data_IF_894815229593
#
_entry.id   IF_894815229593
#
_cell.length_a   1.000
_cell.length_b   1.000
_cell.length_c   1.000
_cell.angle_alpha   90.00
_cell.angle_beta   90.00
_cell.angle_gamma   90.00
#
_symmetry.space_group_name_H-M   'P 1'
#
loop_
_entity.id
_entity.type
_entity.pdbx_description
1 polymer ?
#
# COMPACT_ATOMS: atom_id res chain seq x y z
N UNK A 1 -2.20 -15.54 10.26
CA UNK A 1 -2.37 -15.52 9.17
C UNK A 1 -0.57 -15.10 8.76
N UNK A 2 0.25 -15.53 7.41
CA UNK A 2 1.25 -15.05 7.11
C UNK A 2 0.85 -13.40 6.73
N UNK A 3 1.89 -12.66 6.64
CA UNK A 3 1.82 -11.30 5.33
C UNK A 3 1.55 -11.39 4.22
N UNK A 4 0.81 -10.79 3.66
CA UNK A 4 0.53 -11.02 2.22
C UNK A 4 1.34 -9.29 1.46
N UNK A 5 2.23 -9.83 0.36
CA UNK A 5 2.60 -8.47 -0.42
C UNK A 5 1.40 -7.56 -0.61
N UNK A 6 0.92 -8.11 -1.25
CA UNK A 6 -0.36 -7.31 -2.11
C UNK A 6 -1.02 -6.92 -1.23
N UNK A 7 -1.55 -7.43 0.30
CA UNK A 7 -1.98 -6.68 1.30
C UNK A 7 -1.84 -5.78 1.68
N UNK A 8 0.11 -5.77 2.28
CA UNK A 8 1.37 -4.57 2.09
C UNK A 8 0.75 -3.34 1.32
N UNK A 9 1.09 -3.68 0.11
CA UNK A 9 0.82 -2.93 -1.06
C UNK A 9 -0.25 -1.87 -0.79
N UNK A 10 -1.61 -2.39 -0.58
CA UNK A 10 -2.91 -1.75 -0.44
C UNK A 10 -2.91 -0.75 0.94
N UNK A 11 -2.71 -1.34 1.61
CA UNK A 11 -2.13 -0.26 3.14
C UNK A 11 -1.08 0.46 2.60
N UNK A 12 -0.23 0.57 1.96
CA UNK A 12 0.80 1.60 1.45
C UNK A 12 0.64 2.40 0.50
N UNK A 13 -0.34 2.10 -0.17
CA UNK A 13 -0.97 3.12 -1.65
C UNK A 13 -2.13 3.81 -0.37
N UNK A 14 -3.24 3.35 0.90
CA UNK A 14 -4.02 3.90 1.43
C UNK A 14 -2.75 5.18 2.45
N UNK A 15 -1.66 4.62 2.80
CA UNK A 15 -0.81 5.34 3.89
C UNK A 15 0.49 5.30 3.50
N UNK A 16 0.84 6.09 2.36
CA UNK A 16 2.96 6.44 2.23
C UNK A 16 3.29 6.62 3.65
N UNK A 17 3.29 7.04 4.80
CA UNK A 17 3.97 6.96 6.10
C UNK A 17 4.27 5.54 6.41
N UNK A 18 2.93 4.43 6.07
CA UNK A 18 4.12 3.16 6.51
C UNK A 18 4.82 2.53 5.62
N UNK A 19 5.55 2.82 4.67
CA UNK A 19 6.95 2.49 4.08
C UNK A 19 8.60 2.37 4.72
N UNK A 20 8.38 3.46 5.60
CA UNK A 20 9.47 3.59 7.00
C UNK A 20 9.60 2.04 8.04
N UNK A 21 8.11 1.92 8.22
CA UNK A 21 7.79 0.56 8.79
C UNK A 21 7.72 -0.24 8.14
N UNK A 22 7.58 -0.89 6.88
CA UNK A 22 7.72 -1.90 6.45
C UNK A 22 9.08 -2.48 5.48
N UNK A 23 10.10 -1.06 5.52
CA UNK A 23 11.22 -1.22 4.71
C UNK A 23 11.90 -2.22 6.28
N UNK A 24 11.66 -1.89 7.47
CA UNK A 24 12.73 -2.49 8.62
C UNK A 24 11.77 -3.51 9.16
N UNK A 25 10.97 -4.39 8.42
CA UNK A 25 10.42 -5.35 8.61
C UNK A 25 11.18 -6.80 7.78
N UNK A 26 11.11 -7.54 7.95
CA UNK A 26 11.27 -8.92 6.36
C UNK A 26 10.48 -8.69 5.87
N UNK A 27 10.67 -8.91 4.26
CA UNK A 27 10.07 -9.32 3.58
C UNK A 27 8.58 -10.26 3.54
N UNK A 28 7.47 -9.94 3.10
CA UNK A 28 6.61 -11.39 2.83
C UNK A 28 7.10 -12.53 2.21
N UNK A 29 6.03 -13.81 2.60
CA UNK A 29 7.35 -15.00 1.82
C UNK A 29 6.42 -14.47 0.11
N UNK A 30 5.37 -13.91 -0.03
CA UNK A 30 4.85 -14.38 -1.45
C UNK A 30 5.28 -13.11 -2.45
N UNK A 31 5.95 -12.37 -2.01
CA UNK A 31 6.59 -11.06 -2.64
C UNK A 31 6.89 -11.20 -4.27
N UNK A 32 7.09 -12.48 -4.87
CA UNK A 32 7.05 -12.95 -5.94
C UNK A 32 5.67 -12.40 -6.71
N UNK A 33 4.21 -12.49 -5.96
CA UNK A 33 3.30 -12.37 -6.29
C UNK A 33 2.73 -10.75 -6.70
N UNK A 34 3.73 -10.11 -5.84
CA UNK A 34 3.41 -8.32 -6.18
C UNK A 34 4.72 -7.70 -7.10
N UNK A 35 5.30 -8.42 -7.51
CA UNK A 35 6.50 -8.62 -8.80
C UNK A 35 5.43 -9.53 -10.34
N UNK A 36 4.98 -10.35 -10.07
CA UNK A 36 4.32 -10.46 -11.36
C UNK A 36 2.87 -9.63 -11.68
N UNK A 37 2.15 -9.09 -10.04
CA UNK A 37 1.15 -7.99 -10.67
C UNK A 37 1.34 -6.93 -11.37
N UNK A 38 2.93 -6.56 -10.84
CA UNK A 38 3.53 -5.10 -11.11
C UNK A 38 3.60 -5.44 -12.88
N UNK A 39 3.88 -6.86 -13.63
CA UNK A 39 4.58 -7.11 -14.40
C UNK A 39 3.95 -7.54 -15.73
N UNK A 40 2.49 -8.08 -14.94
CA UNK A 40 1.28 -8.03 -16.35
C UNK A 40 0.16 -8.10 -15.58
N UNK A 41 -0.44 -7.27 -16.69
CA UNK A 41 -2.07 -7.12 -16.60
C UNK A 41 -3.04 -7.74 -16.08
N UNK A 42 -2.42 -9.09 -17.03
CA UNK A 42 -3.31 -11.13 -16.92
C UNK A 42 -3.22 -10.56 -15.19
N UNK A 43 -1.95 -11.00 -14.96
CA UNK A 43 -1.79 -11.04 -13.31
C UNK A 43 -2.32 -9.98 -12.36
N UNK A 44 -2.47 -8.42 -12.38
CA UNK A 44 -3.05 -7.66 -11.59
C UNK A 44 -4.80 -7.60 -12.26
N UNK A 45 -5.14 -8.42 -13.16
CA UNK A 45 -6.52 -8.53 -13.30
C UNK A 45 -6.79 -9.74 -12.34
N UNK A 46 -6.60 -10.67 -12.46
CA UNK A 46 -6.04 -11.98 -11.64
C UNK A 46 -6.53 -11.61 -10.10
N UNK A 47 -5.47 -10.89 -9.64
CA UNK A 47 -5.20 -10.45 -8.15
C UNK A 47 -6.21 -9.53 -7.65
N UNK A 48 -6.63 -8.95 -8.64
CA UNK A 48 -7.90 -7.46 -8.75
C UNK A 48 -9.05 -8.33 -8.33
N UNK A 49 -9.62 -9.42 -9.12
CA UNK A 49 -10.62 -10.42 -8.75
C UNK A 49 -10.66 -10.64 -7.40
N UNK A 50 -9.28 -11.62 -7.16
CA UNK A 50 -9.53 -12.53 -5.89
C UNK A 50 -9.83 -10.66 -4.65
N UNK A 51 -8.83 -9.57 -4.64
CA UNK A 51 -9.40 -9.24 -3.54
C UNK A 51 -10.66 -8.04 -3.88
N UNK A 52 -11.30 -8.23 -4.80
CA UNK A 52 -12.52 -7.37 -4.91
C UNK A 52 -12.24 -5.83 -5.18
N UNK A 53 -11.11 -5.30 -6.11
CA UNK A 53 -10.33 -4.32 -5.97
C UNK A 53 -10.17 -3.72 -7.52
N UNK A 54 -10.04 -2.42 -8.22
CA UNK A 54 -9.75 -2.46 -9.62
C UNK A 54 -8.27 -2.84 -10.11
N UNK A 55 -8.51 -3.58 -10.93
CA UNK A 55 -7.35 -4.01 -11.44
C UNK A 55 -5.49 -2.65 -11.21
N UNK A 56 -6.06 -1.74 -11.98
CA UNK A 56 -5.06 -0.73 -11.83
C UNK A 56 -5.17 -0.13 -10.56
N UNK A 57 -5.58 -0.13 -9.36
CA UNK A 57 -5.13 -0.08 -8.25
C UNK A 57 -4.23 -1.06 -7.52
N UNK A 58 -4.68 -2.40 -7.66
CA UNK A 58 -3.72 -3.40 -7.03
C UNK A 58 -2.13 -3.75 -7.92
N UNK A 59 -2.53 -3.21 -9.71
CA UNK A 59 -1.15 -2.43 -10.23
C UNK A 59 -0.54 -1.54 -10.14
N UNK A 60 -1.28 -0.34 -9.37
CA UNK A 60 -0.14 0.87 -8.69
C UNK A 60 0.30 0.56 -7.36
N UNK A 61 -0.67 -0.34 -6.54
CA UNK A 61 0.12 -0.55 -5.50
C UNK A 61 1.18 -1.81 -5.08
N UNK A 62 1.13 -2.61 -5.81
CA UNK A 62 2.53 -3.48 -6.53
C UNK A 62 3.58 -2.46 -6.83
N UNK A 63 3.67 -1.62 -7.75
CA UNK A 63 4.51 -0.84 -8.03
C UNK A 63 5.03 0.12 -7.22
N UNK A 64 4.34 0.77 -6.49
CA UNK A 64 4.81 1.48 -5.13
C UNK A 64 5.00 0.71 -4.42
N UNK A 65 5.17 -0.15 -4.06
CA UNK A 65 5.45 -1.39 -2.87
C UNK A 65 6.65 -1.99 -3.39
N UNK A 66 6.90 -2.21 -4.37
CA UNK A 66 8.23 -2.31 -5.09
C UNK A 66 8.99 -1.17 -4.85
N UNK A 67 9.31 0.32 -5.46
CA UNK A 67 9.71 1.19 -5.45
C UNK A 67 10.09 1.39 -4.29
N UNK A 68 9.10 1.67 -3.37
CA UNK A 68 9.26 2.28 -1.77
C UNK A 68 9.98 1.57 -0.86
N UNK A 69 9.84 0.27 -0.47
CA UNK A 69 9.33 -0.93 0.09
C UNK A 69 10.85 -1.72 -0.19
N UNK A 70 10.72 -2.71 -1.19
CA UNK A 70 11.42 -3.30 -1.66
C UNK A 70 12.92 -2.95 -2.40
N UNK A 71 12.93 -1.73 -3.58
CA UNK A 71 13.93 -1.21 -3.84
C UNK A 71 14.48 0.09 -3.01
N UNK A 72 14.24 0.01 -2.01
CA UNK A 72 15.19 1.33 -1.20
C UNK A 72 16.34 1.52 -1.17
N UNK A 73 16.91 2.72 -1.09
CA UNK A 73 18.26 3.17 -1.42
C UNK A 73 19.38 2.05 -0.53
N UNK A 74 18.90 1.92 0.82
CA UNK A 74 19.41 0.93 1.91
C UNK A 74 19.59 -0.39 1.89
N UNK A 75 18.77 -1.14 1.16
CA UNK A 75 17.86 -2.81 0.15
C UNK A 75 19.23 -3.45 0.60
N UNK A 76 19.29 -4.59 1.08
CA UNK A 76 20.17 -5.79 0.55
C UNK A 76 19.92 -6.03 -0.85
N UNK A 77 20.78 -7.26 -1.04
CA UNK A 77 20.39 -7.81 -2.52
C UNK A 77 19.39 -8.88 -2.36
N UNK A 78 19.04 -9.48 -1.17
CA UNK A 78 18.09 -9.96 -1.61
C UNK A 78 16.70 -9.58 -1.20
N UNK A 79 16.56 -8.36 -0.48
CA UNK A 79 15.46 -7.03 -0.33
C UNK A 79 15.23 -6.75 -2.03
N UNK A 80 16.48 -6.39 -2.48
CA UNK A 80 16.32 -5.90 -4.26
C UNK A 80 15.83 -7.02 -4.87
N UNK A 81 16.29 -8.20 -4.56
CA UNK A 81 15.51 -9.35 -5.26
C UNK A 81 13.84 -9.63 -5.19
N UNK A 82 13.63 -8.67 -3.92
CA UNK A 82 12.38 -9.42 -3.64
C UNK A 82 12.01 -10.45 -2.52
N UNK A 83 13.50 -10.74 -2.08
CA UNK A 83 13.76 -12.22 -1.56
C UNK A 83 13.62 -12.37 -0.02
N UNK A 84 13.79 -13.58 0.60
CA UNK A 84 14.40 -13.84 2.10
C UNK A 84 15.78 -14.21 1.88
N UNK A 85 16.11 -14.21 2.72
CA UNK A 85 17.70 -14.94 3.42
C UNK A 85 17.13 -16.35 2.71
N UNK A 86 16.14 -16.75 2.96
CA UNK A 86 16.39 -18.26 3.04
C UNK A 86 15.81 -19.03 1.48
N UNK A 87 15.43 -17.83 1.04
CA UNK A 87 15.03 -18.54 -0.64
C UNK A 87 15.71 -18.87 -1.29
N UNK A 88 15.56 -20.12 -2.15
CA UNK A 88 16.31 -21.06 -3.14
C UNK A 88 16.93 -20.51 -4.31
N UNK A 89 18.21 -20.95 -4.75
CA UNK A 89 18.16 -20.80 -5.88
C UNK A 89 17.21 -20.47 -7.19
N UNK A 90 16.76 -20.95 -6.97
CA UNK A 90 15.32 -21.09 -7.94
C UNK A 90 14.46 -19.71 -7.89
N UNK A 91 14.02 -19.69 -6.44
CA UNK A 91 13.48 -18.81 -6.39
C UNK A 91 13.90 -17.12 -6.51
N UNK A 92 14.73 -16.98 -6.24
CA UNK A 92 15.91 -15.86 -6.88
C UNK A 92 15.79 -15.50 -8.11
N UNK A 93 16.22 -16.78 -8.70
CA UNK A 93 15.85 -16.77 -10.34
C UNK A 93 14.51 -16.39 -10.82
N UNK A 94 13.50 -16.57 -10.49
CA UNK A 94 12.42 -16.49 -10.76
C UNK A 94 11.75 -15.03 -10.47
N UNK A 95 12.43 -14.48 -9.17
CA UNK A 95 12.33 -12.95 -9.00
C UNK A 95 12.97 -12.47 -10.14
N UNK A 96 14.43 -12.62 -10.16
CA UNK A 96 15.19 -11.78 -11.26
C UNK A 96 14.34 -11.37 -12.29
N UNK A 97 13.93 -12.69 -12.96
CA UNK A 97 13.42 -12.99 -14.35
C UNK A 97 12.00 -12.01 -14.43
N UNK A 98 11.51 -12.27 -13.19
CA UNK A 98 9.87 -11.26 -13.20
C UNK A 98 10.31 -9.79 -13.13
N UNK A 99 11.06 -9.47 -12.24
CA UNK A 99 11.61 -8.19 -11.95
C UNK A 99 12.35 -7.22 -13.25
N UNK A 100 12.88 -7.91 -14.06
CA UNK A 100 13.75 -7.90 -15.56
C UNK A 100 12.47 -7.99 -16.80
N UNK A 101 11.80 -8.67 -16.47
CA UNK A 101 10.29 -8.49 -17.68
C UNK A 101 9.23 -7.21 -17.18
N UNK A 102 9.26 -7.01 -15.85
CA UNK A 102 8.76 -5.70 -15.30
C UNK A 102 9.59 -4.27 -15.48
N UNK A 103 10.60 -3.98 -15.75
CA UNK A 103 11.77 -2.81 -16.05
C UNK A 103 12.40 -2.83 -17.81
N UNK A 104 11.06 -3.67 -18.34
CA UNK A 104 11.83 -3.42 -20.01
C UNK A 104 11.94 -2.21 -20.41
N UNK A 105 13.42 -2.06 -21.00
CA UNK A 105 13.71 -0.58 -21.81
C UNK A 105 12.58 -0.36 -22.63
N UNK A 106 11.84 -1.46 -23.18
CA UNK A 106 11.08 -0.57 -24.91
C UNK A 106 10.17 -0.51 -23.71
N UNK A 107 9.71 -0.56 -22.70
CA UNK A 107 8.52 0.10 -21.21
C UNK A 107 8.90 1.52 -20.91
N UNK A 108 10.03 1.92 -20.63
CA UNK A 108 10.63 2.98 -19.80
C UNK A 108 11.74 3.86 -20.49
N UNK A 109 11.32 4.90 -20.21
CA UNK A 109 12.32 5.74 -20.69
C UNK A 109 12.94 7.11 -19.85
N UNK A 110 13.01 6.81 -18.29
CA UNK A 110 13.85 7.70 -17.49
C UNK A 110 14.22 6.74 -16.61
N UNK A 111 15.49 8.07 -15.58
CA UNK A 111 16.55 7.20 -14.90
C UNK A 111 15.99 6.33 -13.99
N UNK A 112 15.12 6.56 -13.28
CA UNK A 112 14.75 5.61 -11.51
C UNK A 112 14.72 4.18 -12.20
N UNK A 113 14.28 3.45 -13.96
CA UNK A 113 13.88 2.41 -13.87
C UNK A 113 15.36 2.09 -14.34
N UNK A 114 16.15 2.12 -14.80
CA UNK A 114 18.02 2.29 -15.10
C UNK A 114 18.93 2.07 -13.62
N UNK A 115 18.84 3.02 -13.47
CA UNK A 115 18.98 2.87 -11.80
C UNK A 115 18.81 1.26 -11.31
N UNK A 116 17.58 0.97 -11.02
CA UNK A 116 16.66 0.08 -10.31
C UNK A 116 17.44 -1.50 -11.35
N UNK A 117 17.41 -1.47 -12.65
CA UNK A 117 17.61 -2.47 -13.61
C UNK A 117 19.39 -2.35 -13.29
N UNK A 118 20.43 -1.97 -13.20
CA UNK A 118 21.61 -1.88 -12.62
C UNK A 118 21.47 -2.55 -10.99
N UNK A 119 21.22 -1.63 -10.31
CA UNK A 119 21.11 -2.54 -8.99
C UNK A 119 20.48 -4.08 -8.72
N UNK A 120 19.23 -4.98 -9.37
CA UNK A 120 19.12 -5.84 -9.63
C UNK A 120 20.08 -6.94 -10.23
N UNK A 121 20.49 -6.07 -11.13
CA UNK A 121 21.48 -6.92 -11.70
C UNK A 121 22.47 -7.43 -11.01
N UNK A 122 23.12 -6.22 -10.47
CA UNK A 122 24.32 -6.25 -9.22
C UNK A 122 23.86 -7.34 -8.40
N UNK A 123 22.96 -7.08 -7.77
CA UNK A 123 22.29 -8.30 -6.49
C UNK A 123 21.92 -9.60 -7.42
N UNK A 124 21.94 -9.89 -8.34
CA UNK A 124 21.90 -11.11 -8.75
C UNK A 124 23.33 -12.02 -9.40
N UNK A 125 24.47 -10.97 -9.52
CA UNK A 125 25.67 -11.24 -9.56
C UNK A 125 26.26 -11.72 -8.34
N UNK A 126 25.99 -11.07 -7.41
CA UNK A 126 26.49 -11.68 -6.13
C UNK A 126 25.93 -12.60 -5.62
N UNK A 127 24.67 -13.19 -6.03
CA UNK A 127 24.00 -13.90 -5.46
C UNK A 127 23.23 -15.36 -6.48
N UNK A 128 23.73 -15.17 -7.87
CA UNK A 128 23.44 -16.30 -8.66
C UNK A 128 23.94 -17.53 -8.66
N UNK A 129 25.23 -17.71 -7.79
CA UNK A 129 26.32 -19.01 -7.44
C UNK A 129 25.95 -18.91 -5.86
N UNK A 130 25.95 -20.61 -5.56
CA UNK A 130 26.13 -21.06 -3.85
C UNK A 130 27.26 -20.11 -3.39
N UNK A 131 28.48 -20.16 -3.96
CA UNK A 131 29.94 -19.70 -3.66
C UNK A 131 29.57 -18.06 -3.44
N UNK A 132 28.97 -17.39 -4.52
CA UNK A 132 29.03 -15.84 -4.33
C UNK A 132 28.05 -15.39 -3.34
N UNK A 133 27.41 -16.33 -3.15
CA UNK A 133 25.79 -15.89 -1.81
C UNK A 133 26.49 -16.02 -0.56
N UNK A 134 27.77 -17.40 -0.36
CA UNK A 134 28.25 -17.32 0.86
C UNK A 134 29.24 -16.47 1.00
N UNK A 135 29.88 -15.50 0.31
CA UNK A 135 30.42 -14.74 0.00
C UNK A 135 29.90 -13.52 0.76
N UNK A 136 28.39 -13.30 0.07
CA UNK A 136 27.98 -12.13 0.07
C UNK A 136 27.45 -12.19 1.45
N UNK A 137 26.51 -13.06 2.07
CA UNK A 137 26.06 -13.59 3.52
C UNK A 137 27.11 -13.12 4.63
N UNK A 138 28.52 -13.14 4.48
CA UNK A 138 29.26 -13.08 5.39
C UNK A 138 29.66 -11.29 5.35
N UNK A 139 29.30 -10.61 4.62
CA UNK A 139 29.25 -9.20 4.45
C UNK A 139 27.76 -8.59 5.94
N UNK A 140 26.94 -9.57 5.41
CA UNK A 140 25.86 -9.40 5.95
C UNK A 140 26.14 -9.49 7.69
N UNK A 141 25.17 -8.38 8.59
CA UNK A 141 24.87 -8.32 10.13
C UNK A 141 24.13 -9.98 9.61
N UNK A 142 24.53 -10.94 11.26
CA UNK A 142 23.13 -11.71 11.46
C UNK A 142 22.18 -12.13 11.75
N UNK A 143 21.33 -12.61 11.01
CA UNK A 143 19.91 -12.73 10.93
C UNK A 143 19.58 -12.05 12.46
N UNK A 144 18.56 -11.73 12.46
CA UNK A 144 18.49 -10.70 14.03
C UNK A 144 17.19 -12.29 13.97
N UNK A 145 17.56 -13.16 14.28
CA UNK A 145 16.79 -14.41 14.40
C UNK A 145 14.95 -13.67 15.75
N UNK A 146 14.15 -13.42 14.72
CA UNK A 146 13.00 -13.14 15.29
C UNK A 146 12.90 -13.93 16.71
N UNK A 147 13.21 -12.47 17.74
CA UNK A 147 12.75 -12.92 19.09
C UNK A 147 11.26 -12.35 19.29
N UNK A 148 10.58 -13.49 19.26
CA UNK A 148 9.03 -13.16 19.70
C UNK A 148 8.75 -12.29 20.13
N UNK A 149 8.21 -11.34 19.62
CA UNK A 149 7.61 -9.73 20.21
C UNK A 149 6.76 -10.18 21.67
N UNK A 150 7.78 -9.91 22.58
CA UNK A 150 7.24 -9.37 23.73
C UNK A 150 6.60 -8.62 24.26
N UNK A 151 5.28 -8.96 24.28
CA UNK A 151 4.01 -7.89 24.44
C UNK A 151 4.83 -6.73 25.26
N UNK A 152 5.34 -6.07 24.80
CA UNK A 152 6.29 -5.12 25.78
C UNK A 152 5.03 -3.60 25.30
N UNK A 153 4.87 -2.90 26.37
CA UNK A 153 3.82 -1.94 26.26
C UNK A 153 4.56 -0.81 25.97
N UNK A 154 3.97 0.27 24.65
CA UNK A 154 3.85 1.83 24.66
C UNK A 154 4.78 2.42 25.85
N UNK A 155 5.95 2.13 26.00
CA UNK A 155 6.74 3.20 26.79
C UNK A 155 6.93 4.50 25.87
N UNK A 156 5.61 5.76 26.29
CA UNK A 156 5.59 6.72 25.21
C UNK A 156 7.48 7.36 26.19
N UNK A 157 8.45 7.16 25.36
CA UNK A 157 9.01 7.91 24.93
C UNK A 157 8.98 9.84 24.86
N UNK A 158 8.94 10.00 26.19
CA UNK A 158 8.87 11.86 25.92
C UNK A 158 9.71 12.15 25.30
N UNK A 159 9.01 12.75 23.57
CA UNK A 159 9.42 13.49 22.73
C UNK A 159 10.31 14.75 23.47
N UNK A 160 11.89 14.42 23.16
CA UNK A 160 12.74 15.61 23.68
C UNK A 160 12.49 16.68 22.97
N UNK A 161 12.21 18.00 23.91
CA UNK A 161 11.49 19.44 23.74
C UNK A 161 12.94 19.82 22.57
N UNK A 162 13.56 19.03 22.23
CA UNK A 162 14.89 20.00 21.91
C UNK A 162 15.13 18.79 20.15
N UNK A 163 14.39 19.00 19.35
CA UNK A 163 14.20 18.21 18.29
C UNK A 163 14.58 19.61 17.19
N UNK A 164 15.81 19.23 16.12
CA UNK A 164 16.17 20.07 15.51
C UNK A 164 15.15 20.73 14.85
N UNK A 165 14.94 21.97 14.69
CA UNK A 165 14.56 22.87 13.92
C UNK A 165 14.82 22.61 12.39
N UNK A 166 14.00 22.18 11.48
CA UNK A 166 14.57 21.90 9.84
C UNK A 166 13.62 23.56 9.29
N UNK A 167 14.88 24.22 9.17
CA UNK A 167 14.82 25.53 8.69
C UNK A 167 13.36 25.83 7.44
N UNK A 168 13.43 24.69 6.37
CA UNK A 168 12.62 25.11 5.00
C UNK A 168 11.00 24.22 5.50
N UNK A 169 10.59 23.89 6.31
CA UNK A 169 9.04 23.30 6.89
C UNK A 169 8.68 24.25 7.27
N UNK A 170 7.68 25.18 6.52
CA UNK A 170 7.15 26.56 7.00
C UNK A 170 5.48 25.37 7.54
N UNK A 171 5.96 25.41 9.26
CA UNK A 171 4.60 24.84 10.09
C UNK A 171 4.66 23.50 10.15
N UNK A 172 4.29 23.09 11.06
CA UNK A 172 3.75 21.68 11.23
C UNK A 172 1.80 21.81 10.55
N UNK A 173 1.85 21.02 9.26
CA UNK A 173 0.88 20.89 8.85
C UNK A 173 -0.12 20.21 10.27
N UNK A 174 -1.26 21.12 10.89
CA UNK A 174 -2.58 20.85 11.76
C UNK A 174 -2.90 19.72 10.86
N UNK A 175 -2.74 18.52 11.47
CA UNK A 175 -3.78 17.46 10.97
C UNK A 175 -5.20 18.14 11.79
N UNK A 176 -6.05 18.52 11.36
CA UNK A 176 -7.56 18.56 11.13
C UNK A 176 -8.08 17.01 11.79
N UNK A 177 -8.13 17.23 13.12
CA UNK A 177 -9.04 15.83 12.91
C UNK A 177 -10.05 15.48 12.59
N UNK A 178 -10.37 14.55 11.66
CA UNK A 178 -11.84 14.38 10.85
C UNK A 178 -12.58 13.86 11.95
N UNK A 179 -13.13 14.57 12.88
CA UNK A 179 -14.16 14.42 14.25
C UNK A 179 -15.18 14.78 13.49
N UNK A 180 -15.61 14.73 12.57
CA UNK A 180 -17.00 15.63 12.22
C UNK A 180 -17.68 15.12 10.35
N UNK A 181 -18.49 13.65 10.44
CA UNK A 181 -18.97 13.15 9.41
C UNK A 181 -20.36 12.74 10.44
N UNK A 182 -20.51 12.69 11.48
CA UNK A 182 -21.39 11.76 12.11
C UNK A 182 -23.03 12.84 11.83
N UNK A 183 -22.89 14.55 11.74
CA UNK A 183 -23.72 15.55 12.24
C UNK A 183 -23.73 15.56 10.76
N UNK A 184 -23.40 15.51 9.50
CA UNK A 184 -24.30 15.63 8.31
C UNK A 184 -24.95 14.54 8.01
N UNK A 185 -25.23 13.45 8.46
CA UNK A 185 -26.12 12.45 7.90
C UNK A 185 -27.12 12.88 9.02
N UNK A 186 -27.42 13.17 9.88
CA UNK A 186 -28.43 13.90 10.61
C UNK A 186 -29.13 14.60 10.19
N UNK A 187 -28.86 15.92 9.67
CA UNK A 187 -29.24 16.79 8.60
C UNK A 187 -30.04 16.31 7.47
N UNK A 188 -29.35 15.49 6.88
CA UNK A 188 -29.85 15.02 5.96
C UNK A 188 -31.28 13.81 6.05
N UNK A 189 -31.41 13.14 6.55
CA UNK A 189 -32.49 12.49 7.37
C UNK A 189 -33.68 13.86 7.36
N UNK A 190 -33.56 14.62 8.39
CA UNK A 190 -34.51 15.39 8.29
C UNK A 190 -34.97 16.20 7.62
N UNK A 191 -34.19 16.30 6.53
CA UNK A 191 -34.76 17.23 4.90
C UNK A 191 -35.86 16.15 4.79
N UNK A 192 -35.42 15.15 4.05
CA UNK A 192 -36.03 13.68 3.63
C UNK A 192 -37.71 13.59 3.97
N UNK A 193 -37.28 13.03 5.50
CA UNK A 193 -38.61 13.29 6.43
C UNK A 193 -39.53 14.41 6.28
N UNK A 194 -38.96 16.20 5.76
CA UNK A 194 -39.82 17.24 6.29
C UNK A 194 -40.39 16.95 4.67
N UNK A 195 -39.57 16.79 3.62
CA UNK A 195 -40.46 16.38 2.19
C UNK A 195 -41.30 16.13 2.07
N UNK A 196 -41.57 14.46 2.99
CA UNK A 196 -42.56 13.73 2.54
C UNK A 196 -43.62 13.94 3.43
N UNK A 197 -43.60 14.66 4.18
CA UNK A 197 -44.70 14.85 5.45
C UNK A 197 -45.35 16.11 4.67
N UNK A 198 -44.57 17.34 3.65
CA UNK A 198 -45.40 18.08 3.02
C UNK A 198 -45.97 18.02 1.51
N UNK A 199 -45.52 16.67 0.95
CA UNK A 199 -46.16 15.99 -0.59
C UNK A 199 -47.38 15.75 0.40
N UNK A 200 -47.38 14.91 1.36
CA UNK A 200 -48.87 14.17 2.39
C UNK A 200 -49.78 15.19 2.58
N UNK A 201 -49.11 16.39 3.06
CA UNK A 201 -50.34 17.66 3.37
C UNK A 201 -51.21 18.02 1.92
N UNK A 202 -50.44 18.48 0.61
CA UNK A 202 -50.72 19.01 -0.40
C UNK A 202 -51.59 18.13 -1.19
N UNK A 203 -51.70 16.43 -0.91
CA UNK A 203 -52.73 15.87 -1.21
C UNK A 203 -53.87 15.48 -0.71
N UNK A 204 -54.22 16.06 0.78
CA UNK A 204 -55.57 16.42 1.17
C UNK A 204 -55.95 17.27 0.84
N UNK A 205 -55.69 18.71 0.79
CA UNK A 205 -56.04 19.64 0.25
C UNK A 205 -56.48 19.59 -0.90
N UNK A 206 -55.91 19.20 -2.11
CA UNK A 206 -56.97 19.10 -3.16
C UNK A 206 -58.35 17.97 -3.41
N UNK A 207 -58.30 17.40 -2.49
CA UNK A 207 -59.38 16.43 -2.26
C UNK A 207 -60.92 16.96 -1.26
N UNK A 208 -60.44 18.16 -0.25
CA UNK A 208 -61.58 18.87 0.34
C UNK A 208 -61.95 19.81 -0.62
N UNK A 209 -61.02 20.63 -1.36
CA UNK A 209 -61.43 21.64 -2.42
C UNK A 209 -62.48 21.05 -3.33
N UNK A 210 -62.49 19.37 -3.84
CA UNK A 210 -63.00 18.72 -4.65
C UNK A 210 -64.95 18.67 -4.00
N UNK A 211 -64.60 18.36 -2.64
CA UNK A 211 -65.44 18.10 -2.36
C UNK A 211 -66.58 19.20 -2.02
N UNK A 212 -65.66 20.73 -1.91
CA UNK A 212 -66.68 21.60 -1.13
C UNK A 212 -66.90 22.29 -2.68
N UNK A 213 -66.77 21.80 -3.88
CA UNK A 213 -67.60 22.21 -5.17
C UNK A 213 -68.51 21.77 -5.94
N UNK A 214 -68.49 20.45 -5.01
CA UNK A 214 -69.89 19.39 -5.46
C UNK A 214 -71.27 19.89 -4.66
N UNK A 215 -71.45 20.65 -4.28
CA UNK A 215 -72.67 20.64 -3.73
C UNK A 215 -73.35 21.79 -4.33
N UNK A 216 -75.07 21.74 -4.47
CA UNK A 216 -75.78 22.39 -5.80
C UNK A 216 -76.29 23.51 -4.63
#
# INVERSE_FOLDING_TARGET
MPRQALEEALALLGSPLLAGVMRRRPLPPDVLVAIKTAASEEEAARQAALRQVPPRMIREAAVLYLQTVVMHPQADHYRVLGAVRSASQRELRDHMTWLMKWLHPDRVADGWETASVERITAAWQALKSPERRVLYDRTLPPERAERPARPGGFRSRRLSRDAPRIPWVARPVEFRSRRGHRRLFAAAALFVAMCGLLSLGASQWSRVAEALAVTP
#
